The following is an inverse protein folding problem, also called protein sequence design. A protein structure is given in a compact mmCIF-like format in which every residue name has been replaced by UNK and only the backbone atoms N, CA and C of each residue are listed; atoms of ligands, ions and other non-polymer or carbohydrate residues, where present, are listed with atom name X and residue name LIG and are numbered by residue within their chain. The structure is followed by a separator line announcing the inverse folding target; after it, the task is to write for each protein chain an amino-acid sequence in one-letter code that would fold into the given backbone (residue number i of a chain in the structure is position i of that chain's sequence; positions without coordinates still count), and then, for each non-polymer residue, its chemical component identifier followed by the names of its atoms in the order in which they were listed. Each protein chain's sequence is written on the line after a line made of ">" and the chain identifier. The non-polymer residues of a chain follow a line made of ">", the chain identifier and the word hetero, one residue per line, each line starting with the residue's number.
data_IF_196283162441
#
_entry.id   IF_196283162441
#
_cell.length_a   1.000
_cell.length_b   1.000
_cell.length_c   1.000
_cell.angle_alpha   90.00
_cell.angle_beta   90.00
_cell.angle_gamma   90.00
#
_symmetry.space_group_name_H-M   'P 1'
#
loop_
_entity.id
_entity.type
_entity.pdbx_description
1 polymer ?
#
# COMPACT_ATOMS: atom_id res chain seq x y z
N UNK A 1 16.28 5.81 9.85
CA UNK A 1 15.19 5.46 8.69
C UNK A 1 14.13 4.37 8.74
N UNK A 2 14.08 3.32 9.93
CA UNK A 2 13.12 2.55 10.69
C UNK A 2 12.20 2.82 11.18
N UNK A 3 12.26 4.39 12.08
CA UNK A 3 11.35 4.90 12.48
C UNK A 3 10.54 6.03 11.36
N UNK A 4 10.80 6.56 10.40
CA UNK A 4 10.42 7.08 9.10
C UNK A 4 9.54 5.61 9.08
N UNK A 5 9.85 5.08 8.44
CA UNK A 5 8.73 3.62 7.65
C UNK A 5 8.10 3.08 8.56
N UNK A 6 8.46 3.20 10.11
CA UNK A 6 7.35 2.94 10.87
C UNK A 6 6.29 3.95 11.07
N UNK A 7 6.67 5.27 10.83
CA UNK A 7 5.36 6.06 11.18
C UNK A 7 4.69 6.34 10.16
N UNK A 8 4.59 6.58 9.03
CA UNK A 8 3.98 6.61 7.99
C UNK A 8 2.87 5.91 7.59
N UNK A 9 3.24 4.64 8.00
CA UNK A 9 2.66 3.41 8.09
C UNK A 9 1.92 3.07 8.82
N UNK A 10 2.36 3.34 10.19
CA UNK A 10 1.70 3.46 11.35
C UNK A 10 -0.18 4.52 10.81
N UNK A 11 0.77 5.52 10.74
CA UNK A 11 -0.70 6.66 10.29
C UNK A 11 -1.79 6.54 9.34
N UNK A 12 -1.23 5.88 8.27
CA UNK A 12 -1.83 5.26 7.09
C UNK A 12 -2.96 4.17 7.46
N UNK A 13 -2.37 3.35 8.31
CA UNK A 13 -3.00 1.93 8.47
C UNK A 13 -3.95 2.31 9.78
N UNK A 14 -4.14 3.20 10.85
CA UNK A 14 -4.98 4.00 11.36
C UNK A 14 -6.28 3.96 10.89
N UNK A 15 -5.84 4.70 9.95
CA UNK A 15 -6.61 5.65 8.82
C UNK A 15 -7.39 4.18 8.39
N UNK A 16 -7.25 3.32 7.84
CA UNK A 16 -7.49 1.84 7.27
C UNK A 16 -9.00 1.74 6.75
N UNK A 17 -9.44 1.23 8.54
CA UNK A 17 -10.65 0.69 8.88
C UNK A 17 -11.25 1.73 9.57
N UNK A 18 -11.44 2.75 9.53
CA UNK A 18 -12.15 3.56 9.88
C UNK A 18 -12.78 5.08 9.03
N UNK A 19 -11.74 5.30 8.24
CA UNK A 19 -12.17 6.18 7.31
C UNK A 19 -13.35 6.21 6.11
N UNK A 20 -14.02 4.83 5.95
CA UNK A 20 -15.52 4.31 5.19
C UNK A 20 -16.08 4.22 6.09
N UNK A 21 -15.82 4.00 7.53
CA UNK A 21 -16.77 4.76 8.59
C UNK A 21 -17.32 5.70 8.73
N UNK A 22 -16.38 6.64 8.99
CA UNK A 22 -16.41 8.33 9.38
C UNK A 22 -17.15 8.93 8.17
N UNK A 23 -16.82 8.92 7.07
CA UNK A 23 -17.51 9.33 6.08
C UNK A 23 -18.81 8.93 6.01
N UNK A 24 -19.03 7.72 6.15
CA UNK A 24 -20.53 7.06 5.85
C UNK A 24 -21.67 7.45 7.04
N UNK A 25 -20.95 7.29 8.46
CA UNK A 25 -21.97 7.27 9.65
C UNK A 25 -21.46 8.51 10.15
N UNK A 26 -20.53 9.09 10.10
CA UNK A 26 -20.53 10.64 10.44
C UNK A 26 -20.53 11.80 9.87
N UNK A 27 -19.74 11.50 8.66
CA UNK A 27 -20.30 12.82 7.69
C UNK A 27 -21.32 12.68 6.81
N UNK A 28 -22.54 11.23 7.24
CA UNK A 28 -23.80 10.99 6.83
C UNK A 28 -23.59 11.26 4.87
N UNK A 29 -22.02 10.98 4.40
CA UNK A 29 -21.88 10.80 2.88
C UNK A 29 -22.67 9.81 1.95
N UNK A 30 -23.20 9.76 0.95
CA UNK A 30 -22.89 8.63 0.13
C UNK A 30 -22.12 7.98 -0.09
N UNK A 31 -22.55 6.48 -0.37
CA UNK A 31 -21.40 5.73 -0.55
C UNK A 31 -20.65 5.80 -1.94
N UNK A 32 -20.98 6.42 -3.19
CA UNK A 32 -20.08 6.89 -3.79
C UNK A 32 -18.88 7.65 -3.08
N UNK A 33 -19.00 8.58 -2.76
CA UNK A 33 -18.11 9.52 -2.07
C UNK A 33 -17.04 8.97 -0.96
N UNK A 34 -17.78 7.75 -0.57
CA UNK A 34 -16.36 7.12 0.36
C UNK A 34 -15.64 6.57 -0.56
N UNK A 35 -16.35 6.22 -1.75
CA UNK A 35 -14.97 5.80 -3.58
C UNK A 35 -14.05 6.63 -3.29
N UNK A 36 -14.47 7.51 -3.98
CA UNK A 36 -14.07 9.16 -4.20
C UNK A 36 -12.85 9.57 -3.30
N UNK A 37 -13.41 9.45 -2.15
CA UNK A 37 -12.19 10.41 -1.02
C UNK A 37 -11.11 9.68 -0.74
N UNK A 38 -11.08 8.07 -0.88
CA UNK A 38 -9.99 6.87 -0.47
C UNK A 38 -9.26 6.86 -2.21
N UNK A 39 -10.11 7.22 -3.48
CA UNK A 39 -9.70 7.20 -4.79
C UNK A 39 -8.46 8.30 -4.82
N UNK A 40 -8.90 9.33 -4.18
CA UNK A 40 -7.97 10.72 -4.29
C UNK A 40 -7.18 10.82 -3.52
N UNK A 41 -6.51 9.78 -2.60
CA UNK A 41 -5.17 9.84 -2.42
C UNK A 41 -4.70 8.73 -2.58
N UNK A 42 -4.68 7.74 -3.25
CA UNK A 42 -3.90 6.63 -4.10
C UNK A 42 -3.95 7.03 -5.37
N UNK A 43 -4.52 7.72 -6.18
CA UNK A 43 -4.44 8.29 -7.45
C UNK A 43 -3.54 9.41 -7.39
N UNK A 44 -3.66 10.25 -6.16
CA UNK A 44 -2.64 11.32 -6.18
C UNK A 44 -1.20 11.10 -5.83
N UNK A 45 -1.40 9.55 -5.10
CA UNK A 45 -0.03 9.09 -5.11
C UNK A 45 0.59 8.75 -6.15
N UNK A 46 0.06 7.48 -6.80
CA UNK A 46 0.22 7.49 -7.92
C UNK A 46 1.18 8.45 -8.68
N UNK A 47 -0.24 9.27 -8.91
CA UNK A 47 0.85 10.23 -9.74
C UNK A 47 1.85 10.73 -9.09
N UNK A 48 2.00 11.12 -7.76
CA UNK A 48 3.44 11.79 -7.93
C UNK A 48 4.72 10.93 -7.36
N UNK A 49 4.59 9.57 -7.51
CA UNK A 49 5.40 8.53 -7.95
C UNK A 49 5.79 8.51 -9.04
N UNK A 50 5.39 8.95 -10.21
CA UNK A 50 5.89 9.16 -11.78
C UNK A 50 6.64 10.52 -11.90
N UNK A 51 6.38 11.56 -11.20
CA UNK A 51 7.32 12.75 -11.16
C UNK A 51 8.54 12.62 -9.75
N UNK A 52 7.87 11.94 -8.82
CA UNK A 52 9.30 11.67 -7.65
C UNK A 52 10.70 10.78 -8.51
N UNK A 53 10.36 10.14 -9.54
CA UNK A 53 11.60 9.42 -10.14
C UNK A 53 12.45 9.99 -10.80
N UNK A 54 12.24 11.33 -11.23
CA UNK A 54 12.84 12.31 -11.90
C UNK A 54 13.68 13.33 -11.17
N UNK A 55 13.42 13.51 -9.46
CA UNK A 55 13.77 14.47 -8.75
C UNK A 55 14.88 14.00 -7.48
N UNK A 56 14.63 12.11 -7.60
CA UNK A 56 15.39 12.00 -6.23
C UNK A 56 16.65 12.10 -6.39
N UNK A 57 17.40 12.75 -5.30
CA UNK A 57 18.78 13.12 -5.77
C UNK A 57 18.85 14.36 -4.15
N UNK A 58 20.59 14.06 -3.30
CA UNK A 58 20.93 14.89 -2.68
C UNK A 58 20.51 15.68 -1.24
N UNK A 59 20.48 16.76 -0.72
CA UNK A 59 20.04 17.46 0.02
C UNK A 59 18.58 17.55 0.21
N UNK A 60 18.17 18.35 -0.63
CA UNK A 60 17.09 18.72 -1.17
C UNK A 60 16.04 17.81 -0.73
N UNK A 61 16.21 16.27 -1.01
CA UNK A 61 15.22 15.00 -0.80
C UNK A 61 15.44 14.70 0.61
N UNK A 62 15.85 15.19 1.62
CA UNK A 62 15.51 15.07 2.51
C UNK A 62 14.53 16.15 3.40
N UNK A 63 15.04 17.38 2.98
CA UNK A 63 14.23 19.19 3.12
C UNK A 63 13.32 18.46 2.54
N UNK A 64 12.35 17.78 1.53
CA UNK A 64 11.13 17.82 0.77
C UNK A 64 10.58 16.64 1.93
N UNK A 65 11.61 15.57 2.28
CA UNK A 65 10.98 14.58 3.03
C UNK A 65 9.77 14.93 4.57
N UNK A 66 11.05 16.01 5.11
CA UNK A 66 10.68 16.51 6.14
C UNK A 66 9.39 17.54 6.11
N UNK A 67 8.87 17.88 5.12
CA UNK A 67 7.96 18.93 4.87
C UNK A 67 6.93 18.01 4.56
N UNK A 68 7.18 17.15 4.09
CA UNK A 68 6.33 16.02 3.40
C UNK A 68 6.00 15.14 4.93
N UNK A 69 6.30 15.49 5.71
CA UNK A 69 5.88 14.79 7.30
C UNK A 69 4.93 15.29 7.63
N UNK A 70 5.79 16.82 7.78
CA UNK A 70 4.51 17.80 8.01
C UNK A 70 2.98 18.09 7.72
N UNK A 71 2.84 17.82 6.33
CA UNK A 71 1.46 18.13 5.48
C UNK A 71 1.40 16.48 6.03
N UNK A 72 1.55 15.62 5.70
CA UNK A 72 1.32 14.00 6.04
C UNK A 72 0.67 13.82 7.61
N UNK A 73 1.30 14.64 8.42
CA UNK A 73 0.86 14.52 9.43
C UNK A 73 0.00 15.79 10.09
N UNK A 74 -0.12 16.64 9.63
CA UNK A 74 -1.38 17.46 9.69
C UNK A 74 -2.85 17.22 9.25
N UNK A 75 -2.57 16.72 8.14
CA UNK A 75 -4.02 16.16 7.44
C UNK A 75 -5.29 15.09 7.87
N UNK A 76 -4.48 14.01 8.65
CA UNK A 76 -5.46 13.24 9.40
C UNK A 76 -6.11 14.21 10.71
N UNK A 77 -5.45 15.21 11.29
CA UNK A 77 -5.50 15.49 12.30
C UNK A 77 -7.12 17.02 11.73
N UNK A 78 -6.66 17.26 10.47
CA UNK A 78 -7.94 18.10 9.77
C UNK A 78 -9.55 17.16 9.24
N UNK A 79 -9.40 15.87 9.48
CA UNK A 79 -10.24 15.16 8.81
C UNK A 79 -11.88 15.37 10.42
N UNK A 80 -11.38 15.36 11.59
CA UNK A 80 -12.31 15.55 12.39
C UNK A 80 -13.41 17.27 12.70
N UNK A 81 -12.56 17.76 12.15
CA UNK A 81 -12.77 19.15 11.90
C UNK A 81 -13.01 19.40 10.68
N UNK A 82 -13.28 18.95 9.85
CA UNK A 82 -14.26 19.37 8.38
C UNK A 82 -15.69 18.13 8.36
N UNK A 83 -16.41 18.84 7.93
CA UNK A 83 -17.60 18.03 7.35
C UNK A 83 -17.85 17.90 6.18
N UNK A 84 -17.39 18.81 5.34
CA UNK A 84 -17.71 18.51 3.70
C UNK A 84 -16.59 17.58 3.37
N UNK A 85 -17.36 16.89 2.31
CA UNK A 85 -16.64 15.74 1.89
C UNK A 85 -15.67 15.85 0.77
N UNK A 86 -16.16 17.38 0.36
CA UNK A 86 -15.12 17.78 -0.86
C UNK A 86 -14.41 18.41 -0.36
N UNK A 87 -14.12 18.79 0.77
CA UNK A 87 -13.19 19.81 1.48
C UNK A 87 -11.78 18.25 2.34
N UNK A 88 -13.02 17.40 2.71
CA UNK A 88 -12.20 15.85 3.13
C UNK A 88 -11.35 15.12 1.45
N UNK A 89 -11.96 15.15 0.79
CA UNK A 89 -11.53 14.60 -0.48
C UNK A 89 -9.47 15.67 -1.27
N UNK A 90 -10.03 17.10 -0.76
CA UNK A 90 -8.68 17.68 -1.12
C UNK A 90 -7.57 17.32 -0.22
N UNK A 91 -8.08 17.27 1.19
CA UNK A 91 -6.86 16.98 2.26
C UNK A 91 -6.34 15.41 1.76
N UNK A 92 -7.24 14.62 1.38
CA UNK A 92 -6.60 13.76 1.11
C UNK A 92 -5.77 13.50 -0.06
N UNK A 93 -6.36 14.09 -1.28
CA UNK A 93 -5.28 14.53 -2.37
C UNK A 93 -3.99 14.73 -1.78
N UNK A 94 -3.52 15.60 -1.01
CA UNK A 94 -2.75 16.35 -0.65
C UNK A 94 -1.86 15.50 0.22
N UNK A 95 -2.78 14.57 0.90
CA UNK A 95 -1.62 14.02 1.86
C UNK A 95 -1.18 12.53 1.22
N UNK A 96 -1.85 12.23 0.04
CA UNK A 96 -1.70 11.14 -1.26
C UNK A 96 -0.29 11.62 -1.67
N UNK A 97 0.41 12.58 -2.21
CA UNK A 97 1.44 13.30 -2.68
C UNK A 97 2.49 13.27 -1.76
N UNK A 98 1.91 13.72 -0.53
CA UNK A 98 3.06 13.54 0.47
C UNK A 98 3.29 11.82 0.73
N UNK A 99 2.28 11.49 1.22
CA UNK A 99 2.54 9.77 1.48
C UNK A 99 3.60 9.20 -0.02
N UNK A 100 3.69 9.34 -1.09
CA UNK A 100 4.29 9.13 -2.35
C UNK A 100 5.51 9.80 -2.00
N UNK A 101 5.69 10.69 -1.49
CA UNK A 101 7.21 11.75 -1.23
C UNK A 101 7.84 10.67 -0.39
N UNK A 102 7.46 10.47 0.62
CA UNK A 102 7.78 9.99 2.10
C UNK A 102 8.21 8.36 1.68
N UNK A 103 7.52 7.52 1.08
CA UNK A 103 7.68 6.22 0.78
C UNK A 103 8.70 6.16 -0.07
N UNK A 104 8.78 6.70 -0.88
CA UNK A 104 9.84 6.80 -2.01
C UNK A 104 11.23 7.42 -1.38
N UNK A 105 11.38 8.43 -0.88
CA UNK A 105 12.53 8.85 -0.53
C UNK A 105 12.73 8.38 0.69
N UNK A 106 12.12 7.32 1.44
CA UNK A 106 12.27 6.65 2.50
C UNK A 106 13.23 5.51 2.13
N UNK A 107 12.72 4.70 0.91
CA UNK A 107 13.30 3.75 0.32
C UNK A 107 14.47 3.86 0.06
N UNK A 108 14.66 4.95 -1.29
CA UNK A 108 15.92 5.68 -1.58
C UNK A 108 17.28 5.55 -0.25
N UNK A 109 16.57 6.58 0.97
CA UNK A 109 17.67 7.09 1.56
C UNK A 109 17.92 5.43 2.21
N UNK A 110 17.01 4.50 2.53
CA UNK A 110 17.30 3.26 3.37
C UNK A 110 18.42 2.46 2.22
N UNK A 111 18.18 2.23 1.46
CA UNK A 111 18.85 1.95 0.30
C UNK A 111 20.51 2.20 0.28
N UNK A 112 20.78 3.87 0.74
CA UNK A 112 21.76 4.58 0.49
C UNK A 112 22.62 4.49 1.90
N UNK A 113 22.09 4.36 2.87
CA UNK A 113 22.59 4.48 4.27
C UNK A 113 22.93 3.26 4.71
N UNK A 114 22.54 1.82 4.17
CA UNK A 114 22.83 0.75 4.78
C UNK A 114 24.12 0.47 3.58
N UNK A 115 25.14 -0.15 4.47
CA UNK A 115 26.88 -0.76 3.60
C UNK A 115 26.39 -2.16 2.87
N UNK A 116 26.56 -2.22 2.04
CA UNK A 116 26.82 -3.62 1.08
C UNK A 116 27.07 -4.69 1.78
N UNK A 117 27.88 -4.66 2.80
CA UNK A 117 28.10 -5.90 3.48
C UNK A 117 26.76 -5.85 4.62
N UNK A 118 26.02 -5.56 5.03
CA UNK A 118 25.09 -4.81 5.99
C UNK A 118 23.43 -4.74 5.35
N UNK A 119 23.73 -4.99 3.74
CA UNK A 119 22.29 -4.48 3.03
C UNK A 119 21.07 -5.36 2.93
N UNK A 120 21.58 -6.48 3.36
CA UNK A 120 20.08 -7.56 3.56
C UNK A 120 19.48 -7.87 4.63
N UNK A 121 20.17 -7.34 5.60
CA UNK A 121 20.15 -7.24 7.90
C UNK A 121 19.18 -6.07 7.46
N UNK A 122 20.20 -5.01 7.00
CA UNK A 122 19.26 -3.54 7.30
C UNK A 122 18.06 -2.96 6.88
N UNK A 123 18.19 -3.70 5.39
CA UNK A 123 16.69 -3.94 4.65
C UNK A 123 15.55 -4.97 5.53
N UNK A 124 16.15 -6.22 5.63
CA UNK A 124 15.03 -6.87 6.87
C UNK A 124 14.55 -6.04 7.72
N UNK A 125 15.48 -5.54 8.49
CA UNK A 125 14.83 -4.64 9.94
C UNK A 125 14.03 -3.47 9.40
N UNK A 126 14.34 -2.94 8.44
CA UNK A 126 13.60 -1.77 7.53
C UNK A 126 11.82 -2.13 7.21
N UNK A 127 12.24 -3.44 6.97
CA UNK A 127 10.91 -3.95 6.42
C UNK A 127 9.88 -4.22 7.89
N UNK A 128 10.75 -5.03 8.72
CA UNK A 128 10.30 -5.26 9.60
C UNK A 128 9.32 -4.24 10.33
N UNK A 129 10.15 -2.97 10.84
CA UNK A 129 9.40 -1.40 11.21
C UNK A 129 7.92 -0.88 10.49
N UNK A 130 8.59 -1.40 9.13
CA UNK A 130 7.18 -1.16 8.27
C UNK A 130 6.07 -2.29 8.61
N UNK A 131 5.96 -3.05 8.83
CA UNK A 131 4.96 -4.28 9.12
C UNK A 131 4.89 -4.10 10.45
N UNK A 132 5.88 -3.75 11.56
CA UNK A 132 5.22 -2.78 13.05
C UNK A 132 3.87 -2.00 12.65
N UNK A 133 4.26 -1.07 11.54
CA UNK A 133 3.35 0.27 11.10
C UNK A 133 2.02 -0.10 11.32
N UNK A 134 2.28 -1.47 9.89
CA UNK A 134 1.03 -2.00 9.78
C UNK A 134 -0.07 -2.69 10.90
N UNK A 135 0.48 -3.60 11.93
CA UNK A 135 -0.34 -3.65 12.86
C UNK A 135 -1.09 -2.87 13.94
N UNK A 136 0.23 -1.18 14.18
CA UNK A 136 0.03 -0.47 14.89
C UNK A 136 -1.22 0.30 15.01
N UNK A 137 -1.44 0.32 13.44
CA UNK A 137 -2.74 1.61 13.29
C UNK A 137 -4.08 0.56 13.80
N UNK A 138 -4.21 -0.81 13.15
CA UNK A 138 -5.80 -1.30 13.51
C UNK A 138 -5.76 -1.40 14.99
N UNK A 139 -3.96 -1.49 15.95
CA UNK A 139 -3.96 -1.95 17.28
C UNK A 139 -4.63 -0.54 17.88
N UNK A 140 -4.27 0.40 17.29
CA UNK A 140 -4.76 1.70 18.11
C UNK A 140 -6.35 2.00 18.00
N UNK A 141 -6.89 1.72 16.69
CA UNK A 141 -8.15 1.98 16.62
C UNK A 141 -9.05 1.07 17.49
N UNK A 142 -8.66 -0.08 17.36
CA UNK A 142 -9.37 -1.13 18.14
C UNK A 142 -9.56 -0.95 19.70
N UNK A 143 -8.17 0.28 20.52
CA UNK A 143 -8.82 0.32 21.96
C UNK A 143 -9.33 1.55 22.16
N UNK A 144 -8.54 2.84 20.73
CA UNK A 144 -9.17 3.97 21.00
C UNK A 144 -10.73 4.43 20.63
N UNK A 145 -11.40 3.67 20.03
CA UNK A 145 -12.83 3.83 19.31
C UNK A 145 -13.72 4.07 20.85
N UNK A 146 -13.49 3.31 21.89
CA UNK A 146 -14.67 3.04 22.72
C UNK A 146 -14.21 3.64 23.46
N UNK A 147 -13.54 4.68 23.82
CA UNK A 147 -13.20 5.95 24.54
C UNK A 147 -13.21 7.34 23.77
N UNK A 148 -13.09 7.63 22.47
CA UNK A 148 -12.67 8.54 21.78
C UNK A 148 -13.53 8.88 20.72
N UNK A 149 -14.16 7.57 19.85
CA UNK A 149 -14.69 7.52 19.15
C UNK A 149 -14.13 7.65 17.70
N UNK A 150 -14.88 6.94 16.76
CA UNK A 150 -14.51 7.40 15.55
C UNK A 150 -13.41 8.55 15.17
N UNK A 151 -14.16 10.07 15.08
CA UNK A 151 -13.63 11.32 14.78
C UNK A 151 -12.10 11.80 15.43
N UNK A 152 -12.42 11.29 17.09
CA UNK A 152 -11.11 11.56 17.64
C UNK A 152 -10.16 10.46 17.37
N UNK A 153 -10.15 9.55 16.85
CA UNK A 153 -9.45 8.23 16.39
C UNK A 153 -8.33 9.42 15.42
N UNK A 154 -8.46 9.42 14.41
CA UNK A 154 -7.36 10.26 13.88
C UNK A 154 -6.21 11.24 13.74
N UNK A 155 -6.95 11.53 15.22
CA UNK A 155 -5.82 12.09 16.14
C UNK A 155 -3.94 11.03 16.01
N UNK A 156 -4.98 9.86 16.54
CA UNK A 156 -3.48 9.24 16.51
C UNK A 156 -2.54 8.62 15.26
N UNK A 157 -3.22 8.68 13.84
CA UNK A 157 -2.46 9.02 13.21
C UNK A 157 -2.02 10.20 12.63
N UNK A 158 -2.44 11.38 12.88
CA UNK A 158 -1.42 12.69 13.45
C UNK A 158 -0.08 12.72 14.54
N UNK A 159 -0.93 11.98 15.44
CA UNK A 159 1.13 11.35 16.44
C UNK A 159 1.35 10.58 16.17
N UNK A 160 1.09 9.40 15.30
CA UNK A 160 2.19 8.93 14.35
C UNK A 160 3.38 9.66 13.58
N UNK A 161 2.46 10.36 12.56
CA UNK A 161 3.02 11.37 11.65
C UNK A 161 4.18 12.33 12.75
N UNK A 162 3.99 12.91 13.41
CA UNK A 162 5.10 13.55 14.29
C UNK A 162 6.30 12.43 14.78
N UNK A 163 5.78 11.70 14.74
CA UNK A 163 7.23 10.69 14.99
C UNK A 163 7.93 10.84 13.97
N UNK A 164 7.81 10.53 12.85
CA UNK A 164 8.23 10.74 11.30
C UNK A 164 8.85 11.76 11.38
N UNK A 165 7.97 12.96 11.78
CA UNK A 165 8.91 14.44 11.76
C UNK A 165 10.07 14.49 12.20
N UNK A 166 9.53 14.06 13.47
CA UNK A 166 10.99 13.81 14.91
C UNK A 166 12.29 13.42 13.98
N UNK A 167 12.08 12.10 13.23
CA UNK A 167 13.05 11.22 12.97
C UNK A 167 13.72 11.76 11.26
N UNK A 168 12.95 12.59 10.88
CA UNK A 168 13.48 13.01 9.66
C UNK A 168 14.15 14.63 9.67
N UNK A 169 13.66 15.20 11.15
CA UNK A 169 14.75 16.14 11.58
C UNK A 169 15.97 15.60 12.17
N UNK A 170 16.21 14.99 12.48
CA UNK A 170 17.15 14.11 13.15
C UNK A 170 17.76 13.94 12.00
N UNK A 171 17.14 13.07 11.08
CA UNK A 171 18.50 12.58 10.02
C UNK A 171 18.62 14.04 8.77
N UNK A 172 17.78 15.07 8.88
CA UNK A 172 18.12 16.06 8.22
C UNK A 172 19.70 16.67 8.90
N UNK A 173 19.55 16.92 10.21
CA UNK A 173 20.69 17.70 11.05
C UNK A 173 22.08 16.43 10.81
N UNK A 174 22.09 15.32 10.69
CA UNK A 174 23.21 14.21 10.40
C UNK A 174 23.57 14.42 9.02
N UNK A 175 22.54 14.73 8.02
CA UNK A 175 22.58 14.45 6.82
C UNK A 175 24.19 14.82 5.97
N UNK A 176 25.02 16.04 6.57
CA UNK A 176 26.29 16.99 6.35
C UNK A 176 27.42 15.89 6.84
N UNK A 177 26.98 15.25 7.60
CA UNK A 177 28.37 13.72 7.57
C UNK A 177 28.13 12.62 6.53
N UNK A 178 26.88 12.29 6.55
CA UNK A 178 26.28 11.39 5.11
C UNK A 178 26.44 11.69 3.81
N UNK A 179 26.87 13.46 3.49
CA UNK A 179 27.05 13.58 2.12
C UNK A 179 28.40 13.55 1.69
N UNK A 180 29.37 13.60 2.49
CA UNK A 180 30.75 13.20 1.78
C UNK A 180 30.80 11.89 1.48
N UNK A 181 30.45 10.76 1.80
CA UNK A 181 30.39 9.46 1.64
C UNK A 181 29.57 9.46 0.13
N UNK A 182 28.88 10.28 -0.10
CA UNK A 182 27.72 10.16 -1.45
C UNK A 182 28.16 10.52 -2.36
N UNK A 183 29.27 11.46 -2.48
CA UNK A 183 30.18 12.02 -3.94
C UNK A 183 31.23 10.86 -4.22
N UNK A 184 31.26 9.77 -3.72
CA UNK A 184 31.61 8.54 -3.57
C UNK A 184 31.03 7.74 -4.99
N UNK A 185 30.06 7.73 -4.49
CA UNK A 185 29.24 6.81 -4.81
C UNK A 185 28.67 7.04 -6.26
N UNK A 186 29.22 7.63 -7.61
CA UNK A 186 28.72 8.30 -8.41
C UNK A 186 27.89 7.06 -9.37
N UNK A 187 26.77 7.32 -8.81
CA UNK A 187 25.84 6.48 -9.86
C UNK A 187 26.11 7.03 -11.38
N UNK A 188 26.33 6.28 -12.17
CA UNK A 188 26.40 6.69 -13.56
C UNK A 188 24.97 6.84 -13.95
N UNK A 189 24.68 7.95 -14.45
CA UNK A 189 23.06 7.85 -14.56
C UNK A 189 23.58 7.58 -16.51
N UNK A 190 23.36 6.42 -16.79
CA UNK A 190 23.32 6.51 -18.36
C UNK A 190 22.06 7.38 -18.78
N UNK A 191 22.59 7.42 -19.47
CA UNK A 191 21.91 8.30 -20.82
C UNK A 191 21.08 8.31 -22.00
N UNK A 192 20.37 6.93 -21.28
CA UNK A 192 18.96 6.51 -22.12
C UNK A 192 17.72 7.14 -22.48
N UNK A 193 17.60 7.50 -22.61
CA UNK A 193 16.17 8.35 -23.38
C UNK A 193 14.82 7.34 -22.36
N UNK A 194 14.26 8.01 -21.47
CA UNK A 194 13.22 7.48 -20.82
C UNK A 194 12.70 6.59 -21.46
N UNK A 195 11.82 7.53 -22.27
CA UNK A 195 10.74 6.14 -23.14
C UNK A 195 11.14 4.75 -23.41
N UNK A 196 12.39 4.75 -23.88
CA UNK A 196 12.58 3.62 -24.60
C UNK A 196 13.09 2.59 -22.78
N UNK A 197 13.67 3.54 -21.92
CA UNK A 197 13.54 2.80 -20.58
C UNK A 197 12.42 2.09 -20.05
N UNK A 198 11.10 3.00 -20.08
CA UNK A 198 10.06 2.42 -19.62
C UNK A 198 9.31 1.44 -20.84
N UNK A 199 9.06 1.53 -22.02
CA UNK A 199 8.90 0.89 -22.84
C UNK A 199 9.45 -0.75 -22.38
N UNK A 200 11.48 -0.94 -22.60
CA UNK A 200 11.81 -2.03 -22.16
C UNK A 200 11.51 -2.80 -21.20
N UNK A 201 11.15 -1.96 -20.38
CA UNK A 201 10.15 -2.54 -18.81
C UNK A 201 9.34 -2.87 -18.65
N UNK A 202 8.58 -2.41 -19.51
CA UNK A 202 6.92 -2.83 -19.93
C UNK A 202 6.92 -4.20 -20.88
N UNK A 203 7.67 -3.88 -21.65
CA UNK A 203 7.60 -5.32 -22.67
C UNK A 203 8.93 -6.41 -21.98
N UNK A 204 9.05 -6.40 -20.52
CA UNK A 204 9.66 -7.20 -20.00
C UNK A 204 8.36 -8.56 -19.55
N UNK A 205 8.48 -9.68 -19.96
CA UNK A 205 7.29 -10.64 -19.60
C UNK A 205 7.18 -10.77 -17.98
N UNK A 206 8.51 -10.83 -17.27
CA UNK A 206 8.50 -10.81 -16.25
C UNK A 206 8.13 -9.82 -15.01
N UNK A 207 8.21 -8.64 -15.61
CA UNK A 207 7.08 -7.73 -15.03
C UNK A 207 6.13 -7.56 -15.15
N UNK A 208 5.49 -7.56 -16.63
CA UNK A 208 4.28 -7.59 -16.78
C UNK A 208 3.72 -8.76 -15.86
N UNK A 209 4.26 -10.08 -15.27
CA UNK A 209 3.39 -10.91 -14.85
C UNK A 209 3.54 -10.17 -13.49
N UNK A 210 4.00 -9.74 -12.96
CA UNK A 210 4.86 -9.11 -11.42
C UNK A 210 3.19 -8.03 -11.14
N UNK A 211 3.83 -7.42 -12.40
CA UNK A 211 2.84 -5.98 -11.99
C UNK A 211 1.26 -6.34 -12.42
N UNK A 212 0.96 -7.75 -13.28
CA UNK A 212 -0.77 -7.86 -13.50
C UNK A 212 -1.09 -8.75 -12.06
N UNK A 213 -0.39 -9.25 -11.24
CA UNK A 213 -0.72 -10.12 -10.08
C UNK A 213 -0.81 -8.94 -9.41
N UNK A 214 0.02 -8.54 -9.07
CA UNK A 214 0.00 -7.31 -7.86
C UNK A 214 -0.98 -5.91 -7.86
N UNK A 215 -1.04 -5.63 -9.44
CA UNK A 215 -2.29 -4.40 -9.86
C UNK A 215 -3.69 -5.26 -9.73
N UNK A 216 -3.74 -6.56 -9.78
CA UNK A 216 -5.30 -7.07 -9.34
C UNK A 216 -5.50 -7.22 -8.20
N UNK A 217 -4.91 -7.57 -7.32
CA UNK A 217 -4.32 -8.00 -6.11
C UNK A 217 -5.18 -6.41 -5.09
N UNK A 218 -4.06 -5.22 -6.08
CA UNK A 218 -4.75 -4.50 -4.98
C UNK A 218 -5.99 -3.78 -5.23
N UNK A 219 -6.55 -3.80 -6.46
CA UNK A 219 -7.71 -3.86 -7.53
C UNK A 219 -8.78 -4.63 -5.94
N UNK A 220 -8.41 -5.56 -5.33
CA UNK A 220 -8.89 -6.27 -4.67
C UNK A 220 -9.05 -5.66 -2.99
N UNK A 221 -7.88 -5.34 -2.56
CA UNK A 221 -7.38 -4.31 -1.68
C UNK A 221 -8.19 -2.94 -1.39
N UNK A 222 -7.90 -2.47 -2.81
CA UNK A 222 -8.79 -0.92 -2.44
C UNK A 222 -10.26 -1.23 -2.46
N UNK A 223 -11.18 -2.61 -2.94
CA UNK A 223 -12.41 -2.77 -2.46
C UNK A 223 -12.56 -2.55 -1.44
N UNK A 224 -11.89 -3.58 -0.75
CA UNK A 224 -11.62 -3.70 0.73
C UNK A 224 -11.24 -3.17 1.64
N UNK A 225 -10.65 -1.59 1.39
CA UNK A 225 -10.24 -0.70 2.32
C UNK A 225 -11.53 0.03 2.14
N UNK A 226 -12.91 0.43 1.14
CA UNK A 226 -13.78 1.16 1.13
C UNK A 226 -15.11 0.67 1.88
N UNK A 227 -15.35 -0.49 1.27
CA UNK A 227 -16.78 -1.27 1.40
C UNK A 227 -16.61 -2.53 2.16
N UNK A 228 -15.48 -3.15 2.57
CA UNK A 228 -15.29 -4.13 3.49
C UNK A 228 -15.88 -3.82 4.90
N UNK A 229 -15.79 -2.21 5.31
CA UNK A 229 -16.12 -1.55 6.41
C UNK A 229 -17.35 -1.65 6.77
N UNK A 230 -18.17 -1.09 5.50
CA UNK A 230 -19.28 -0.39 5.59
C UNK A 230 -20.00 -2.16 5.50
N UNK A 231 -19.59 -3.27 5.01
CA UNK A 231 -20.04 -4.36 4.52
C UNK A 231 -20.37 -5.07 6.07
N UNK A 232 -19.23 -4.80 6.84
CA UNK A 232 -19.20 -5.90 8.06
C UNK A 232 -20.22 -4.98 9.55
N UNK A 233 -20.43 -3.49 8.72
CA UNK A 233 -21.28 -2.98 9.63
C UNK A 233 -22.69 -3.23 9.69
N UNK A 234 -22.88 -2.85 8.12
CA UNK A 234 -24.26 -2.77 8.01
C UNK A 234 -25.12 -4.38 7.67
N UNK A 235 -24.05 -5.52 7.15
CA UNK A 235 -24.65 -6.73 6.94
C UNK A 235 -24.49 -8.03 7.73
N UNK A 236 -23.21 -7.73 8.74
CA UNK A 236 -22.57 -8.32 9.68
C UNK A 236 -23.06 -8.22 11.37
N UNK A 237 -23.36 -7.10 11.09
CA UNK A 237 -23.80 -6.10 12.69
C UNK A 237 -22.64 -5.84 13.50
N UNK A 238 -21.04 -5.77 13.22
CA UNK A 238 -19.92 -5.35 13.73
C UNK A 238 -19.77 -4.07 14.21
N UNK A 239 -19.67 -3.85 15.60
CA UNK A 239 -18.75 -2.89 15.87
C UNK A 239 -17.95 -2.36 15.61
N UNK A 240 -17.82 -1.05 14.95
CA UNK A 240 -16.39 -0.27 15.13
C UNK A 240 -15.21 -1.17 15.17
N UNK A 241 -14.89 -1.01 16.57
CA UNK A 241 -13.82 -1.78 16.96
C UNK A 241 -13.59 -3.24 16.30
N UNK A 242 -14.82 -3.76 16.35
CA UNK A 242 -14.50 -5.38 15.83
C UNK A 242 -13.93 -5.31 14.05
N UNK A 243 -14.60 -3.96 13.58
CA UNK A 243 -13.98 -3.86 12.01
C UNK A 243 -12.51 -3.55 11.85
N UNK A 244 -11.98 -3.03 12.93
CA UNK A 244 -10.45 -2.58 13.34
C UNK A 244 -10.09 -3.82 13.42
N UNK A 245 -10.68 -4.69 14.36
CA UNK A 245 -10.02 -6.05 14.81
C UNK A 245 -9.42 -7.30 13.63
N UNK A 246 -10.60 -6.78 12.82
CA UNK A 246 -10.51 -7.70 11.51
C UNK A 246 -9.16 -7.19 10.49
N UNK A 247 -8.96 -5.75 10.29
CA UNK A 247 -8.25 -5.18 10.12
C UNK A 247 -6.50 -5.58 10.72
N UNK A 248 -6.84 -5.67 11.99
CA UNK A 248 -5.72 -6.40 12.28
C UNK A 248 -5.65 -7.55 12.28
N UNK A 249 -6.26 -8.11 12.04
CA UNK A 249 -6.08 -10.08 11.93
C UNK A 249 -5.53 -9.87 10.38
N UNK A 250 -5.99 -9.48 9.82
CA UNK A 250 -5.37 -9.03 8.07
C UNK A 250 -3.64 -8.34 8.37
N UNK A 251 -3.66 -7.39 9.10
CA UNK A 251 -2.08 -7.04 9.06
C UNK A 251 -1.27 -8.12 10.07
N UNK A 252 -1.78 -8.81 10.68
CA UNK A 252 -0.90 -9.73 11.21
C UNK A 252 -0.63 -11.03 10.41
N UNK A 253 -1.83 -11.25 9.88
CA UNK A 253 -1.47 -12.72 8.72
C UNK A 253 -0.07 -12.14 7.57
N UNK A 254 -0.33 -10.83 7.38
CA UNK A 254 0.25 -9.88 6.17
C UNK A 254 1.82 -10.25 6.54
N UNK A 255 1.94 -9.70 7.83
CA UNK A 255 3.08 -9.78 8.93
C UNK A 255 3.75 -11.35 9.17
N UNK A 256 3.18 -12.43 8.97
CA UNK A 256 3.69 -12.92 9.66
C UNK A 256 4.14 -14.17 7.87
N UNK A 257 3.42 -13.59 7.33
CA UNK A 257 3.58 -14.42 5.88
C UNK A 257 4.95 -14.14 5.34
N UNK A 258 4.64 -12.40 5.46
CA UNK A 258 6.32 -11.57 5.06
C UNK A 258 7.15 -11.87 5.33
N UNK A 259 7.58 -12.34 6.84
CA UNK A 259 8.81 -12.77 7.65
C UNK A 259 9.17 -14.16 7.35
N UNK A 260 8.04 -14.89 6.62
CA UNK A 260 8.47 -16.23 6.24
C UNK A 260 9.07 -16.27 4.73
N UNK A 261 8.06 -15.04 4.01
CA UNK A 261 8.34 -15.20 2.51
C UNK A 261 9.68 -16.06 1.75
N UNK A 262 10.94 -15.72 2.08
CA UNK A 262 12.59 -16.14 2.15
C UNK A 262 12.06 -17.68 2.24
N UNK A 263 11.89 -18.46 2.56
CA UNK A 263 11.82 -20.04 3.11
C UNK A 263 10.72 -20.41 2.06
N UNK A 264 9.23 -19.54 2.00
CA UNK A 264 8.67 -20.00 1.14
C UNK A 264 9.09 -19.90 -0.40
N UNK A 265 9.76 -19.09 -1.06
CA UNK A 265 10.44 -19.04 -2.27
C UNK A 265 11.76 -20.21 -2.32
N UNK A 266 12.32 -20.64 -1.59
CA UNK A 266 13.22 -21.32 -1.67
C UNK A 266 12.58 -22.97 -2.16
N UNK A 267 11.40 -23.16 -1.44
CA UNK A 267 10.40 -24.22 -2.19
C UNK A 267 9.57 -24.27 -2.85
N UNK A 268 9.40 -22.83 -3.39
CA UNK A 268 7.92 -22.63 -4.44
C UNK A 268 8.82 -21.51 -5.57
N UNK A 269 8.85 -21.87 -6.46
CA UNK A 269 9.07 -20.67 -7.82
C UNK A 269 8.56 -19.32 -7.44
N UNK A 270 9.13 -18.15 -7.62
CA UNK A 270 7.78 -17.03 -7.69
C UNK A 270 7.01 -16.87 -8.85
N UNK A 271 6.71 -17.46 -9.91
CA UNK A 271 6.02 -17.49 -11.09
C UNK A 271 4.78 -18.26 -10.69
N UNK A 272 5.22 -19.70 -9.55
CA UNK A 272 4.00 -20.30 -9.31
C UNK A 272 3.43 -19.57 -8.23
N UNK A 273 3.80 -19.16 -7.11
CA UNK A 273 3.48 -18.48 -6.30
C UNK A 273 2.48 -17.10 -7.00
N UNK A 274 3.03 -16.24 -7.51
CA UNK A 274 2.57 -14.94 -8.34
C UNK A 274 0.73 -16.03 -8.86
N UNK A 275 1.02 -16.78 -9.77
CA UNK A 275 -0.42 -17.51 -9.79
C UNK A 275 -1.01 -18.08 -9.35
N UNK A 276 -0.65 -18.60 -7.60
CA UNK A 276 -1.10 -19.18 -6.72
C UNK A 276 -1.92 -18.31 -5.80
N UNK A 277 -1.33 -17.17 -5.43
CA UNK A 277 -1.58 -16.26 -4.48
C UNK A 277 -2.63 -15.70 -5.41
N UNK A 278 -2.77 -15.11 -6.65
CA UNK A 278 -3.78 -14.55 -7.66
C UNK A 278 -5.23 -15.26 -7.99
N UNK A 279 -4.86 -16.40 -8.14
CA UNK A 279 -5.81 -17.13 -7.96
C UNK A 279 -6.36 -17.88 -6.77
N UNK A 280 -5.72 -17.83 -5.89
CA UNK A 280 -6.67 -17.92 -4.39
C UNK A 280 -6.92 -16.80 -3.74
N UNK A 281 -6.84 -15.12 -4.25
CA UNK A 281 -7.46 -14.36 -3.92
C UNK A 281 -8.90 -14.03 -5.00
N UNK A 282 -9.36 -14.78 -6.18
CA UNK A 282 -10.14 -15.20 -6.63
C UNK A 282 -11.49 -15.97 -5.80
N UNK A 283 -11.05 -16.77 -4.74
CA UNK A 283 -12.11 -17.61 -3.95
C UNK A 283 -11.89 -16.63 -2.77
N UNK A 284 -11.13 -16.09 -2.33
CA UNK A 284 -11.49 -15.24 -1.15
C UNK A 284 -12.49 -14.27 -1.47
N UNK A 285 -12.41 -13.30 -2.47
CA UNK A 285 -13.36 -12.85 -2.71
C UNK A 285 -14.54 -12.77 -2.96
N UNK A 286 -14.56 -13.99 -3.75
CA UNK A 286 -16.12 -14.49 -3.91
C UNK A 286 -16.60 -15.19 -2.57
N UNK A 287 -16.11 -15.85 -1.54
CA UNK A 287 -16.20 -16.08 0.14
C UNK A 287 -16.69 -14.50 0.58
N UNK A 288 -15.89 -13.56 0.49
CA UNK A 288 -16.16 -12.36 1.36
C UNK A 288 -17.62 -11.63 0.72
N UNK A 289 -18.12 -12.17 -0.33
CA UNK A 289 -19.53 -11.94 -0.96
C UNK A 289 -20.60 -12.57 -0.35
N UNK A 290 -20.08 -14.09 -0.28
CA UNK A 290 -21.13 -14.73 -0.62
C UNK A 290 -21.68 -15.46 1.23
N UNK A 291 -20.60 -15.57 2.06
CA UNK A 291 -20.70 -15.86 3.24
C UNK A 291 -21.18 -14.79 4.34
N UNK A 292 -22.17 -14.78 4.60
CA UNK A 292 -22.48 -14.03 5.71
C UNK A 292 -22.35 -14.38 7.30
N UNK A 293 -21.35 -14.99 7.64
CA UNK A 293 -21.12 -15.52 8.93
C UNK A 293 -19.76 -14.52 9.18
N UNK A 294 -19.79 -13.65 10.52
CA UNK A 294 -18.96 -12.64 10.65
C UNK A 294 -17.05 -13.56 11.20
N UNK A 295 -17.37 -14.33 11.36
CA UNK A 295 -16.03 -15.23 12.03
C UNK A 295 -15.14 -15.81 10.40
N UNK A 296 -16.21 -16.51 9.68
CA UNK A 296 -16.10 -16.71 8.47
C UNK A 296 -15.23 -15.54 7.51
N UNK A 297 -16.00 -14.36 7.63
CA UNK A 297 -15.63 -13.08 6.75
C UNK A 297 -14.41 -12.52 7.45
N UNK A 298 -14.34 -12.73 9.11
CA UNK A 298 -12.56 -12.76 9.49
C UNK A 298 -11.71 -12.97 9.06
N UNK A 299 -11.80 -14.64 9.45
CA UNK A 299 -10.88 -15.55 8.92
C UNK A 299 -10.48 -15.64 7.32
N UNK A 300 -11.41 -15.60 6.45
CA UNK A 300 -11.11 -14.80 4.92
C UNK A 300 -10.20 -13.83 4.96
N UNK A 301 -10.53 -12.64 5.20
CA UNK A 301 -10.19 -11.58 5.20
C UNK A 301 -8.52 -11.70 6.28
N UNK A 302 -7.74 -12.57 6.92
CA UNK A 302 -6.73 -13.09 7.59
C UNK A 302 -6.28 -13.84 6.35
N UNK A 303 -6.86 -14.53 5.28
CA UNK A 303 -6.52 -15.06 4.28
C UNK A 303 -6.23 -14.17 3.16
N UNK A 304 -6.83 -12.76 2.97
CA UNK A 304 -6.58 -12.06 2.07
C UNK A 304 -5.28 -11.45 2.83
N UNK A 305 -5.05 -11.35 3.75
CA UNK A 305 -3.49 -10.41 4.20
C UNK A 305 -2.27 -11.53 3.92
N UNK A 306 -2.15 -12.81 4.31
CA UNK A 306 -1.27 -13.38 3.97
C UNK A 306 -1.03 -13.64 2.70
N UNK A 307 -2.16 -13.38 1.46
CA UNK A 307 -1.82 -13.12 0.49
C UNK A 307 -1.08 -11.71 0.05
N UNK A 308 -1.43 -11.19 0.68
CA UNK A 308 -0.38 -9.93 0.32
C UNK A 308 0.50 -9.75 0.57
N UNK A 309 0.98 -11.13 1.43
CA UNK A 309 2.40 -11.02 2.65
C UNK A 309 3.07 -12.06 1.60
N UNK A 310 2.58 -12.06 0.24
CA UNK A 310 3.53 -13.38 -0.53
C UNK A 310 3.31 -12.50 -1.95
N UNK A 311 2.23 -11.95 -2.29
CA UNK A 311 2.23 -11.43 -3.62
C UNK A 311 3.06 -10.21 -3.67
N UNK A 312 3.18 -9.20 -2.53
CA UNK A 312 3.90 -7.70 -3.01
C UNK A 312 5.82 -8.08 -2.71
N UNK A 313 5.80 -8.70 -1.89
CA UNK A 313 7.45 -9.25 -1.96
C UNK A 313 7.99 -10.33 -3.01
N UNK A 314 7.19 -11.09 -3.46
CA UNK A 314 7.76 -11.63 -4.61
C UNK A 314 7.97 -11.18 -5.96
N UNK A 315 6.63 -10.29 -6.26
CA UNK A 315 7.01 -9.56 -7.03
C UNK A 315 7.79 -8.23 -6.93
N UNK A 316 8.34 -7.61 -6.50
CA UNK A 316 9.44 -7.19 -6.04
C UNK A 316 10.97 -7.64 -5.81
N UNK A 317 11.27 -9.09 -6.14
CA UNK A 317 11.95 -9.84 -6.09
C UNK A 317 12.61 -10.51 -7.51
N UNK A 318 10.54 -10.70 -8.08
CA UNK A 318 11.12 -11.06 -9.68
C UNK A 318 11.65 -9.68 -10.44
N UNK A 319 11.49 -8.78 -10.14
CA UNK A 319 11.53 -7.72 -10.76
C UNK A 319 13.40 -7.33 -10.47
N UNK A 320 13.73 -7.17 -9.47
CA UNK A 320 15.14 -7.24 -8.41
C UNK A 320 16.05 -7.92 -9.95
N UNK A 321 15.52 -9.28 -9.86
CA UNK A 321 16.38 -10.73 -10.36
C UNK A 321 16.12 -10.17 -12.29
N UNK A 322 15.19 -9.63 -12.56
CA UNK A 322 14.83 -9.67 -14.20
C UNK A 322 14.87 -9.10 -15.09
N UNK A 323 14.78 -7.33 -13.83
CA UNK A 323 15.49 -6.23 -14.77
C UNK A 323 16.59 -5.91 -14.70
N UNK A 324 17.17 -5.43 -15.75
CA UNK A 324 18.41 -4.76 -15.47
C UNK A 324 18.88 -3.62 -14.64
N UNK A 325 20.05 -3.78 -13.93
CA UNK A 325 20.03 -2.86 -12.39
C UNK A 325 20.04 -1.48 -13.12
N UNK A 326 20.41 -0.97 -14.28
CA UNK A 326 20.40 0.30 -14.35
C UNK A 326 18.50 1.03 -14.93
N UNK A 327 17.64 0.05 -14.78
CA UNK A 327 16.48 0.52 -14.76
C UNK A 327 15.52 -0.16 -13.80
N UNK A 328 16.51 -0.79 -13.11
CA UNK A 328 15.58 -1.70 -11.50
C UNK A 328 15.00 -0.59 -10.56
N UNK A 329 15.04 0.65 -10.22
CA UNK A 329 14.36 1.61 -9.64
C UNK A 329 13.43 2.11 -10.36
N UNK A 330 13.66 2.53 -11.79
CA UNK A 330 12.35 2.79 -12.29
C UNK A 330 11.60 1.89 -12.55
N UNK A 331 11.90 0.31 -12.57
CA UNK A 331 10.82 -0.74 -12.55
C UNK A 331 9.91 -0.56 -11.23
N UNK A 332 10.79 -0.68 -10.34
CA UNK A 332 10.28 -0.71 -8.77
C UNK A 332 8.94 1.09 -8.76
N UNK A 333 9.08 1.98 -9.28
CA UNK A 333 8.25 2.79 -9.02
C UNK A 333 7.18 2.95 -9.59
N UNK A 334 7.73 2.28 -10.96
CA UNK A 334 6.13 1.60 -12.03
C UNK A 334 5.57 0.33 -11.30
N UNK A 335 5.52 -0.27 -10.76
CA UNK A 335 5.29 -1.04 -9.62
C UNK A 335 4.60 -0.75 -8.50
N UNK A 336 4.95 -0.04 -7.98
CA UNK A 336 4.44 0.68 -6.65
C UNK A 336 3.22 1.83 -7.13
N UNK A 337 3.67 2.30 -8.19
CA UNK A 337 2.60 3.17 -8.31
C UNK A 337 1.37 2.16 -9.16
N UNK A 338 1.46 1.21 -9.86
CA UNK A 338 0.39 0.27 -10.13
C UNK A 338 -0.46 0.16 -8.57
N UNK A 339 0.44 -0.40 -7.74
CA UNK A 339 0.04 -0.80 -6.85
C UNK A 339 -1.46 0.34 -6.12
N UNK A 340 -0.75 1.49 -6.11
CA UNK A 340 -1.60 2.83 -5.79
C UNK A 340 -2.66 2.95 -6.92
N UNK A 341 -2.30 2.81 -8.21
CA UNK A 341 -3.35 2.68 -8.65
C UNK A 341 -4.30 1.55 -9.08
N UNK A 342 -4.53 0.48 -8.67
CA UNK A 342 -5.10 -0.42 -8.41
C UNK A 342 -6.05 0.37 -7.10
N UNK A 343 -5.44 0.37 -6.16
CA UNK A 343 -6.79 0.85 -4.74
C UNK A 343 -7.12 1.92 -5.10
N UNK A 344 -6.55 3.18 -6.13
CA UNK A 344 -7.67 4.38 -6.33
C UNK A 344 -8.23 4.06 -6.84
N UNK A 345 -8.32 3.28 -8.45
CA UNK A 345 -9.38 2.92 -9.33
C UNK A 345 -10.11 2.02 -9.20
N UNK A 346 -10.09 0.98 -8.21
CA UNK A 346 -11.28 0.14 -7.67
C UNK A 346 -11.99 1.13 -7.20
N UNK A 347 -12.03 1.42 -6.48
CA UNK A 347 -13.74 1.64 -5.87
C UNK A 347 -14.35 2.79 -6.41
N UNK A 348 -13.76 3.85 -7.68
CA UNK A 348 -14.27 4.42 -8.51
C UNK A 348 -14.84 3.20 -9.25
N UNK A 349 -14.41 2.01 -10.07
CA UNK A 349 -15.29 1.69 -10.88
C UNK A 349 -16.53 0.75 -9.94
N UNK A 350 -15.89 0.38 -9.01
CA UNK A 350 -17.39 -0.22 -8.45
C UNK A 350 -18.35 0.19 -7.75
N UNK A 351 -17.89 1.75 -7.66
CA UNK A 351 -18.99 2.60 -6.73
C UNK A 351 -20.47 2.38 -7.28
N UNK A 352 -20.96 2.49 -8.66
CA UNK A 352 -22.02 2.36 -9.35
C UNK A 352 -22.79 0.75 -9.01
N UNK A 353 -21.82 -0.21 -9.20
CA UNK A 353 -21.71 -1.37 -9.03
C UNK A 353 -22.52 -1.50 -7.43
N UNK A 354 -22.09 -0.95 -6.73
CA UNK A 354 -22.73 -1.22 -4.83
C UNK A 354 -23.58 -0.64 -4.96
N UNK A 355 -23.61 0.57 -5.64
CA UNK A 355 -25.20 1.12 -5.58
C UNK A 355 -26.27 0.40 -5.99
N UNK A 356 -26.24 -0.02 -6.86
CA UNK A 356 -27.04 -0.87 -7.98
C UNK A 356 -27.33 -2.08 -7.32
N UNK A 357 -26.38 -3.02 -7.17
CA UNK A 357 -26.42 -4.48 -6.63
C UNK A 357 -25.76 -4.72 -5.27
N UNK A 358 -25.31 -3.83 -4.21
CA UNK A 358 -25.40 -3.81 -3.05
C UNK A 358 -23.82 -4.21 -3.22
N UNK A 359 -23.17 -3.95 -1.73
CA UNK A 359 -21.98 -4.05 -1.49
C UNK A 359 -20.93 -5.15 -1.67
N UNK A 360 -22.10 -6.05 -1.61
CA UNK A 360 -21.25 -7.84 -1.43
C UNK A 360 -20.82 -8.02 -3.04
N UNK A 361 -21.53 -7.55 -3.70
CA UNK A 361 -21.06 -7.83 -5.65
C UNK A 361 -19.71 -6.61 -5.79
N UNK A 362 -19.56 -5.64 -4.93
CA UNK A 362 -17.87 -4.87 -5.35
C UNK A 362 -16.83 -6.33 -5.54
N UNK A 363 -17.17 -6.67 -4.41
CA UNK A 363 -16.17 -8.24 -4.53
C UNK A 363 -16.03 -9.17 -5.22
N UNK A 364 -17.60 -9.31 -5.79
CA UNK A 364 -17.42 -10.44 -7.28
C UNK A 364 -16.72 -9.29 -8.33
N UNK A 365 -16.81 -8.39 -8.47
CA UNK A 365 -16.05 -7.92 -9.51
C UNK A 365 -14.86 -7.78 -9.32
N UNK A 366 -14.31 -7.60 -8.18
CA UNK A 366 -12.65 -7.88 -7.70
C UNK A 366 -12.26 -9.47 -7.96
N UNK A 367 -13.07 -10.19 -7.84
CA UNK A 367 -12.62 -11.37 -8.34
C UNK A 367 -12.79 -12.17 -9.65
N UNK A 368 -13.64 -11.40 -10.20
CA UNK A 368 -13.41 -11.44 -11.57
C UNK A 368 -12.48 -10.94 -12.53
N UNK A 369 -12.07 -9.65 -12.02
CA UNK A 369 -10.50 -8.82 -12.35
C UNK A 369 -9.42 -9.96 -11.84
N UNK A 370 -9.74 -10.80 -10.78
CA UNK A 370 -8.48 -11.27 -10.21
C UNK A 370 -8.97 -12.79 -10.92
N UNK A 371 -9.40 -13.31 -11.59
CA UNK A 371 -9.82 -14.17 -12.45
C UNK A 371 -8.94 -14.13 -13.98
N UNK A 372 -9.30 -12.80 -14.40
CA UNK A 372 -8.81 -12.72 -15.95
C UNK A 372 -7.24 -12.35 -15.40
N UNK A 373 -6.53 -11.90 -14.28
CA UNK A 373 -5.09 -11.50 -14.26
C UNK A 373 -4.29 -13.07 -14.19
N UNK A 374 -4.99 -13.92 -13.21
CA UNK A 374 -4.93 -15.44 -13.08
C UNK A 374 -4.68 -16.01 -14.61
N UNK A 375 -5.52 -16.01 -15.49
CA UNK A 375 -5.59 -16.26 -17.02
C UNK A 375 -4.28 -15.89 -17.48
N UNK A 376 -4.35 -14.79 -17.23
CA UNK A 376 -3.37 -13.84 -18.06
C UNK A 376 -1.95 -14.44 -17.61
N UNK A 377 -1.42 -14.61 -16.66
CA UNK A 377 -0.25 -14.86 -15.71
C UNK A 377 -0.40 -16.77 -16.11
N UNK A 378 -1.02 -17.56 -16.08
CA UNK A 378 -1.28 -18.78 -16.72
C UNK A 378 -0.44 -18.65 -17.93
N UNK A 379 -1.30 -17.91 -19.08
CA UNK A 379 -0.53 -17.90 -20.60
C UNK A 379 0.61 -17.72 -20.52
N UNK A 380 1.15 -16.78 -19.92
CA UNK A 380 2.34 -15.86 -19.73
C UNK A 380 3.42 -17.27 -19.52
N UNK A 381 3.02 -17.73 -18.46
CA UNK A 381 3.98 -18.65 -18.00
C UNK A 381 4.24 -19.65 -18.42
N UNK A 382 3.19 -20.51 -18.90
CA UNK A 382 3.72 -21.13 -20.49
C UNK A 382 4.27 -20.96 -21.58
N UNK A 383 3.81 -19.71 -21.89
CA UNK A 383 5.31 -19.29 -23.08
C UNK A 383 6.44 -18.75 -22.66
N UNK A 384 6.66 -19.13 -21.52
CA UNK A 384 8.26 -19.26 -20.86
C UNK A 384 8.74 -20.58 -20.97
N UNK A 385 7.66 -21.84 -20.92
CA UNK A 385 8.43 -23.13 -20.78
C UNK A 385 8.52 -23.69 -22.21
N UNK A 386 8.16 -22.59 -23.32
CA UNK A 386 8.69 -22.74 -24.90
C UNK A 386 9.45 -22.70 -25.55
N UNK A 387 10.09 -21.09 -24.70
CA UNK A 387 11.35 -20.62 -25.19
C UNK A 387 12.71 -20.72 -24.16
#
# INVERSE_FOLDING_TARGET
>A
MCLIGFSYIASSSVIAPILSIYIKDVMQAPVEMVGLVTSAFFISSALAKLILGFFAGGKRTISFLLISFIIFSVCPALYPLTRDVFVLTVIRTVQGFSYAFIGTASLILAALTISSLERDKGVGIYTAFLSLGLLAGPLITTFSIPFFGVSNTFFFAALAGLVGIYAAYILNRKFSEIERDWQVIGVRVEREPLKNKILAIIRNRMFATAFIGNLSFFILFGVILVYAPLYAKGNLNFSDELVSMVFLLYYVATTLTRLNVGKIVQKVSKDKLLLLGTALSVLLAFSLAYFKNGYVFAAVFAMIGAVQGILFPVGSMLIAERIHPSRNVLANSLYMMGIDMGQGIAPLITAGIAIQYGLASTFIVSAVISAFAAIAILLMSRLNQKS
#
